data_IF_805122560791
#
_entry.id   IF_805122560791
#
_cell.length_a   1.000
_cell.length_b   1.000
_cell.length_c   1.000
_cell.angle_alpha   90.00
_cell.angle_beta   90.00
_cell.angle_gamma   90.00
#
_symmetry.space_group_name_H-M   'P 1'
#
loop_
_entity.id
_entity.type
_entity.pdbx_description
1 polymer ?
#
# COMPACT_ATOMS: atom_id res chain seq x y z
N UNK A 1 5.72 10.52 -23.43
CA UNK A 1 4.50 9.50 -22.81
C UNK A 1 4.77 9.69 -21.74
N UNK A 2 3.62 9.98 -20.47
CA UNK A 2 3.34 10.24 -19.19
C UNK A 2 3.67 8.44 -18.62
N UNK A 3 3.99 8.10 -17.18
CA UNK A 3 4.14 7.02 -16.50
C UNK A 3 3.20 6.66 -16.48
N UNK A 4 2.22 5.29 -16.12
CA UNK A 4 1.25 5.17 -15.42
C UNK A 4 1.18 5.82 -14.18
N UNK A 5 0.06 5.98 -14.08
CA UNK A 5 -0.25 6.62 -12.45
C UNK A 5 -0.95 5.18 -12.02
N UNK A 6 0.07 4.75 -10.49
CA UNK A 6 -0.31 4.27 -9.52
C UNK A 6 -0.78 4.75 -8.34
N UNK A 7 -1.77 3.40 -7.66
CA UNK A 7 -2.03 3.90 -6.03
C UNK A 7 -1.60 2.82 -5.37
N UNK A 8 -0.64 2.71 -4.62
CA UNK A 8 -0.58 1.79 -3.35
C UNK A 8 -1.61 1.72 -2.45
N UNK A 9 -2.06 0.70 -2.39
CA UNK A 9 -3.04 0.39 -1.17
C UNK A 9 -2.55 -0.62 -0.10
N UNK A 10 -2.90 0.03 1.59
CA UNK A 10 -2.18 -1.08 2.71
C UNK A 10 -3.52 -0.92 3.57
N UNK A 11 -3.55 -2.36 3.45
CA UNK A 11 -4.90 -1.98 5.01
C UNK A 11 -4.00 -3.09 6.30
N UNK A 12 -4.54 -1.97 7.21
CA UNK A 12 -3.91 -2.14 8.62
C UNK A 12 -4.91 -2.31 9.82
N UNK A 13 -4.86 -2.97 10.82
CA UNK A 13 -5.39 -2.94 12.12
C UNK A 13 -4.75 -3.74 13.20
N UNK A 14 -4.65 -2.29 14.12
CA UNK A 14 -4.14 -2.33 15.16
C UNK A 14 -2.31 -3.46 15.04
N UNK A 15 -1.71 -2.83 14.11
CA UNK A 15 -0.63 -3.21 14.29
C UNK A 15 0.92 -2.15 13.42
N UNK A 16 0.64 -0.97 14.36
CA UNK A 16 1.26 0.56 14.18
C UNK A 16 2.74 -0.15 13.31
N UNK A 17 3.38 -0.81 14.65
CA UNK A 17 5.21 -0.80 14.23
C UNK A 17 5.25 -1.75 13.13
N UNK A 18 4.47 -2.77 12.55
CA UNK A 18 4.90 -3.18 11.26
C UNK A 18 4.15 -2.25 9.91
N UNK A 19 2.96 -1.22 10.11
CA UNK A 19 2.77 -0.63 9.30
C UNK A 19 3.82 0.39 9.40
N UNK A 20 4.56 0.91 9.72
CA UNK A 20 5.62 1.73 10.08
C UNK A 20 6.53 1.19 9.20
N UNK A 21 7.03 0.09 8.95
CA UNK A 21 8.29 -0.74 8.72
C UNK A 21 7.52 -0.68 7.10
N UNK A 22 6.37 -1.00 6.86
CA UNK A 22 5.29 -1.01 5.63
C UNK A 22 5.85 0.57 4.99
N UNK A 23 5.29 1.46 5.14
CA UNK A 23 5.17 2.74 4.76
C UNK A 23 6.36 3.39 4.66
N UNK A 24 7.71 2.66 5.44
CA UNK A 24 8.97 3.45 5.44
C UNK A 24 9.40 2.76 4.15
N UNK A 25 9.19 1.33 3.95
CA UNK A 25 9.82 0.82 2.74
C UNK A 25 8.74 1.46 1.21
N UNK A 26 7.56 1.98 1.09
CA UNK A 26 7.55 2.57 -0.01
C UNK A 26 7.81 3.89 -0.22
N UNK A 27 8.60 4.71 1.10
CA UNK A 27 9.53 5.63 0.59
C UNK A 27 10.30 5.90 0.09
N UNK A 28 11.14 4.44 0.17
CA UNK A 28 12.68 4.01 -0.32
C UNK A 28 13.07 3.55 -1.84
N UNK A 29 11.07 3.26 -2.36
CA UNK A 29 10.93 2.97 -3.73
C UNK A 29 12.17 3.51 -4.58
N UNK A 30 12.27 3.31 -5.22
CA UNK A 30 13.09 3.73 -6.36
C UNK A 30 12.05 4.18 -7.67
N UNK A 31 10.74 3.37 -7.48
CA UNK A 31 9.89 4.23 -8.38
C UNK A 31 8.62 4.14 -7.52
N UNK A 32 8.49 5.23 -7.11
CA UNK A 32 7.22 5.69 -6.03
C UNK A 32 6.13 5.39 -6.52
N UNK A 33 5.12 4.56 -5.78
CA UNK A 33 3.59 5.36 -6.13
C UNK A 33 3.28 6.59 -6.29
N UNK A 34 2.29 7.49 -7.15
CA UNK A 34 1.19 8.54 -7.10
C UNK A 34 0.84 8.75 -6.34
N UNK A 35 0.10 8.00 -5.36
CA UNK A 35 -0.88 7.97 -4.40
C UNK A 35 -0.78 6.63 -3.34
N UNK A 36 -0.58 7.03 -2.23
CA UNK A 36 -1.18 6.12 -1.43
C UNK A 36 -1.70 6.09 -0.32
N UNK A 37 -2.81 5.02 -0.31
CA UNK A 37 -3.69 4.73 0.18
C UNK A 37 -3.79 3.87 1.51
N UNK A 38 -4.07 4.05 2.66
CA UNK A 38 -3.46 3.92 3.77
C UNK A 38 -4.82 3.43 4.31
N UNK A 39 -5.82 2.42 4.55
CA UNK A 39 -7.00 2.24 5.17
C UNK A 39 -6.98 1.54 6.18
N UNK A 40 -7.30 1.96 7.27
CA UNK A 40 -7.02 1.68 9.03
C UNK A 40 -8.68 1.13 9.11
N UNK A 41 -8.77 -0.37 9.82
CA UNK A 41 -9.82 -0.72 9.65
C UNK A 41 -10.35 -0.75 11.17
N UNK A 42 -10.49 0.14 11.31
CA UNK A 42 -11.06 0.61 12.83
C UNK A 42 -9.49 0.28 13.94
N UNK A 43 -8.68 0.82 13.98
CA UNK A 43 -7.71 0.34 14.95
C UNK A 43 -8.32 0.78 16.46
N UNK A 44 -7.51 0.66 17.40
CA UNK A 44 -7.47 0.86 18.75
C UNK A 44 -6.48 0.99 19.75
N UNK A 45 -5.20 1.27 18.79
CA UNK A 45 -3.81 1.41 19.19
C UNK A 45 -3.27 3.09 19.21
N UNK A 46 -4.04 3.60 18.73
CA UNK A 46 -3.79 4.97 18.33
C UNK A 46 -3.07 5.01 16.46
N UNK A 47 -3.32 4.45 15.67
CA UNK A 47 -2.37 3.88 14.25
C UNK A 47 -3.67 5.34 14.05
N UNK A 48 -4.83 5.70 13.67
CA UNK A 48 -4.91 7.34 12.97
C UNK A 48 -4.10 8.23 13.25
N UNK A 49 -3.93 8.57 14.73
CA UNK A 49 -3.81 9.93 15.18
C UNK A 49 -2.05 9.89 14.93
N UNK A 50 -1.28 8.70 14.95
CA UNK A 50 0.33 8.24 14.66
C UNK A 50 0.36 8.54 12.96
N UNK A 51 -0.77 8.24 12.31
CA UNK A 51 -0.76 8.68 11.02
C UNK A 51 -0.77 9.67 10.59
N UNK A 52 -1.42 10.75 11.03
CA UNK A 52 -1.66 11.91 10.42
C UNK A 52 -0.87 12.94 10.99
N UNK A 53 0.02 12.59 12.05
CA UNK A 53 1.23 13.04 12.24
C UNK A 53 2.65 12.55 11.25
N UNK A 54 2.34 11.69 10.94
CA UNK A 54 3.74 11.12 10.59
C UNK A 54 3.59 11.05 8.53
N UNK A 55 2.05 10.73 8.16
CA UNK A 55 2.09 11.22 7.18
C UNK A 55 2.61 12.12 6.00
N UNK A 56 2.31 13.43 6.29
CA UNK A 56 2.91 14.49 6.06
C UNK A 56 4.18 14.82 5.78
N UNK A 57 5.23 14.27 7.06
CA UNK A 57 6.86 14.33 6.90
C UNK A 57 7.31 13.21 6.21
N UNK A 58 6.70 12.13 5.88
CA UNK A 58 7.54 11.46 5.43
C UNK A 58 6.71 10.53 3.85
N UNK A 59 5.34 10.67 4.25
CA UNK A 59 5.03 10.06 2.25
C UNK A 59 3.62 11.07 2.48
N UNK A 60 4.10 12.23 1.90
CA UNK A 60 3.05 13.59 1.43
C UNK A 60 1.74 13.53 0.36
N UNK A 61 1.63 12.28 -0.35
CA UNK A 61 1.07 11.72 -1.24
C UNK A 61 0.16 10.56 -0.49
N UNK A 62 0.19 10.38 0.68
CA UNK A 62 -0.61 9.40 1.45
C UNK A 62 -1.65 10.06 1.88
N UNK A 63 -3.19 9.16 1.79
CA UNK A 63 -4.11 9.57 2.37
C UNK A 63 -5.01 8.86 3.50
N UNK A 64 -5.25 8.60 4.60
CA UNK A 64 -5.82 7.90 5.48
C UNK A 64 -7.22 7.77 5.37
N UNK A 65 -7.48 6.65 5.36
CA UNK A 65 -9.05 6.42 5.03
C UNK A 65 -9.65 5.21 6.39
N UNK A 66 -10.33 6.08 7.71
CA UNK A 66 -9.85 5.80 8.58
C UNK A 66 -12.07 4.95 8.46
N UNK A 67 -12.08 3.78 8.54
CA UNK A 67 -13.51 2.85 8.44
C UNK A 67 -14.01 2.90 10.10
N UNK A 68 -15.37 2.91 10.15
CA UNK A 68 -15.70 3.17 11.76
C UNK A 68 -15.64 1.38 12.02
N UNK A 69 -15.70 0.71 11.41
CA UNK A 69 -15.99 -0.45 12.02
C UNK A 69 -14.63 -1.76 11.29
N UNK A 70 -14.15 -3.00 11.82
CA UNK A 70 -13.43 -3.57 10.97
C UNK A 70 -13.96 -4.46 10.59
N UNK A 71 -13.65 -3.96 8.69
CA UNK A 71 -14.62 -4.97 7.55
C UNK A 71 -13.60 -5.97 7.26
N UNK A 72 -12.69 -6.52 7.68
CA UNK A 72 -11.91 -7.68 7.10
C UNK A 72 -10.94 -6.85 5.96
N UNK A 73 -9.97 -7.96 6.16
CA UNK A 73 -8.93 -7.55 4.96
C UNK A 73 -9.57 -7.19 3.39
N UNK A 74 -10.26 -7.87 3.17
CA UNK A 74 -10.83 -8.57 1.76
C UNK A 74 -11.68 -6.57 1.72
N UNK A 75 -12.93 -6.46 2.91
CA UNK A 75 -13.49 -5.22 3.15
C UNK A 75 -12.66 -3.66 3.00
N UNK A 76 -11.70 -3.57 3.54
CA UNK A 76 -10.39 -2.87 3.57
C UNK A 76 -9.76 -2.41 1.83
N UNK A 77 -9.71 -3.61 1.97
CA UNK A 77 -9.27 -3.69 -0.47
C UNK A 77 -10.14 -3.16 -0.86
N UNK A 78 -11.33 -3.75 -0.89
CA UNK A 78 -12.30 -3.17 -1.68
C UNK A 78 -12.87 -1.56 -1.50
N UNK A 79 -12.62 -1.02 -0.02
CA UNK A 79 -13.02 0.24 -0.07
C UNK A 79 -11.89 1.30 -0.59
N UNK A 80 -10.09 0.32 -0.74
CA UNK A 80 -9.53 1.32 -1.30
C UNK A 80 -9.25 1.21 -3.44
N UNK A 81 -9.57 0.04 -3.09
CA UNK A 81 -9.36 0.08 -4.96
C UNK A 81 -10.96 0.61 -5.39
N UNK A 82 -11.84 0.93 -4.68
CA UNK A 82 -13.07 1.68 -5.03
C UNK A 82 -12.51 3.00 -5.25
N UNK A 83 -11.62 3.50 -4.25
CA UNK A 83 -11.45 5.01 -4.29
C UNK A 83 -10.65 5.22 -5.33
N UNK A 84 -9.17 4.45 -5.75
CA UNK A 84 -8.43 4.47 -6.14
C UNK A 84 -9.13 4.51 -7.83
N UNK A 85 -9.95 3.56 -7.88
CA UNK A 85 -10.90 3.73 -9.45
C UNK A 85 -11.11 4.89 -9.41
N UNK A 86 -11.84 5.64 -8.49
CA UNK A 86 -12.84 6.76 -8.57
C UNK A 86 -11.20 7.81 -8.46
N UNK A 87 -10.87 7.77 -8.44
CA UNK A 87 -9.89 9.02 -8.27
C UNK A 87 -9.09 8.62 -9.54
N UNK A 88 -8.92 7.99 -10.80
CA UNK A 88 -7.91 7.57 -11.98
C UNK A 88 -6.93 6.66 -11.88
N UNK A 89 -6.81 5.88 -10.86
CA UNK A 89 -5.57 5.23 -10.68
C UNK A 89 -5.58 4.15 -12.17
N UNK A 90 -4.66 3.97 -12.68
CA UNK A 90 -4.36 3.04 -14.24
C UNK A 90 -3.59 1.82 -13.38
N UNK A 91 -2.92 1.78 -12.73
CA UNK A 91 -2.50 0.39 -11.91
C UNK A 91 -2.72 0.72 -10.10
N UNK A 92 -2.92 -0.33 -9.76
CA UNK A 92 -3.17 -0.44 -7.82
C UNK A 92 -2.31 -1.39 -7.44
N UNK A 93 -1.14 -0.97 -6.41
CA UNK A 93 -0.52 -1.69 -5.94
C UNK A 93 -0.82 -2.10 -4.55
N UNK A 94 -1.80 -3.66 -4.28
CA UNK A 94 -2.16 -3.85 -2.82
C UNK A 94 -1.04 -4.79 -2.33
N UNK A 95 -0.73 -4.43 -0.56
CA UNK A 95 -0.32 -5.10 -0.05
C UNK A 95 -0.95 -5.00 1.45
N UNK A 96 -0.53 -6.14 2.22
CA UNK A 96 -0.51 -6.26 3.68
C UNK A 96 0.44 -5.05 4.69
N UNK A 97 -0.19 -4.90 5.96
CA UNK A 97 0.51 -3.97 6.66
C UNK A 97 1.78 -4.15 7.21
N UNK A 98 2.34 -6.19 6.95
CA UNK A 98 3.58 -6.68 7.19
C UNK A 98 4.48 -6.88 6.48
N UNK A 99 4.27 -6.10 4.90
CA UNK A 99 5.01 -6.10 4.18
C UNK A 99 6.06 -5.08 4.28
N UNK A 100 7.40 -5.76 3.92
CA UNK A 100 8.33 -5.02 3.35
C UNK A 100 9.06 -4.97 1.59
N UNK A 101 8.20 -4.33 1.06
CA UNK A 101 8.62 -4.27 -0.34
C UNK A 101 10.14 -3.91 -0.39
N UNK A 102 11.24 -4.59 -1.17
CA UNK A 102 11.84 -4.58 -1.84
C UNK A 102 12.38 -3.26 -2.18
N UNK A 103 13.67 -2.75 -2.31
CA UNK A 103 13.36 -0.69 -2.89
C UNK A 103 13.30 -0.81 -4.35
N UNK A 104 13.90 -1.79 -5.20
CA UNK A 104 13.40 -1.66 -6.70
C UNK A 104 12.06 -2.63 -6.78
N UNK A 105 11.13 -3.00 -6.03
CA UNK A 105 9.69 -3.71 -6.43
C UNK A 105 8.49 -3.45 -7.11
N UNK A 106 8.21 -2.12 -6.82
CA UNK A 106 7.22 -1.40 -7.97
C UNK A 106 7.99 -1.61 -9.44
N UNK A 107 9.67 -1.06 -8.98
CA UNK A 107 10.17 -0.44 -10.42
C UNK A 107 10.37 -2.21 -11.31
N UNK A 108 10.62 -2.57 -10.65
CA UNK A 108 10.80 -4.08 -11.23
C UNK A 108 9.13 -4.56 -11.63
N UNK A 109 8.19 -4.92 -11.18
CA UNK A 109 6.64 -4.87 -11.37
C UNK A 109 6.17 -4.24 -12.32
N UNK A 110 6.40 -3.08 -12.51
CA UNK A 110 5.81 -1.79 -13.79
C UNK A 110 6.90 -2.47 -14.92
N UNK A 111 8.38 -2.83 -14.67
CA UNK A 111 8.91 -3.85 -16.02
C UNK A 111 7.85 -4.85 -17.05
N UNK A 112 7.11 -5.19 -16.33
CA UNK A 112 6.46 -6.72 -16.77
C UNK A 112 4.81 -6.42 -16.74
N UNK A 113 4.46 -5.65 -16.11
CA UNK A 113 2.90 -5.36 -16.20
C UNK A 113 2.67 -4.37 -16.89
N UNK A 114 2.47 -5.02 -18.81
CA UNK A 114 2.00 -4.57 -19.14
C UNK A 114 0.93 -4.94 -20.35
N UNK A 115 0.31 -5.65 -19.57
CA UNK A 115 -1.26 -6.19 -19.88
C UNK A 115 -2.24 -5.96 -18.83
N UNK A 116 -3.17 -5.20 -19.09
CA UNK A 116 -4.03 -4.36 -18.25
C UNK A 116 -5.26 -5.97 -17.37
N UNK A 117 -5.15 -6.68 -18.51
CA UNK A 117 -6.20 -8.06 -17.88
C UNK A 117 -5.45 -8.87 -17.15
N UNK A 118 -4.02 -8.81 -16.47
CA UNK A 118 -3.42 -9.49 -15.75
C UNK A 118 -3.18 -8.80 -14.25
N UNK A 119 -3.04 -10.25 -13.44
CA UNK A 119 -2.72 -9.48 -11.95
C UNK A 119 -0.79 -10.07 -12.40
N UNK A 120 -0.56 -9.04 -12.14
CA UNK A 120 1.26 -9.55 -11.30
C UNK A 120 1.87 -9.27 -9.97
N UNK A 121 2.47 -10.33 -9.56
CA UNK A 121 2.63 -10.56 -8.02
C UNK A 121 4.36 -10.84 -8.50
N UNK A 122 5.09 -10.84 -7.10
CA UNK A 122 6.58 -9.92 -6.66
C UNK A 122 6.51 -11.83 -5.74
N UNK A 123 7.66 -12.47 -5.50
CA UNK A 123 8.05 -13.68 -5.07
C UNK A 123 8.09 -12.65 -3.10
N UNK A 124 7.56 -13.37 -2.07
CA UNK A 124 7.51 -13.18 -0.90
C UNK A 124 8.69 -14.21 -0.39
N UNK A 125 9.25 -13.40 0.59
CA UNK A 125 10.60 -14.02 1.10
C UNK A 125 10.33 -13.68 2.63
N UNK A 126 10.60 -14.96 3.68
CA UNK A 126 10.92 -15.04 5.27
C UNK A 126 12.10 -15.30 5.20
N UNK A 127 12.97 -14.30 6.05
CA UNK A 127 14.49 -14.38 6.00
C UNK A 127 14.61 -15.06 5.02
N UNK A 128 15.56 -15.84 5.11
CA UNK A 128 16.52 -16.50 3.88
C UNK A 128 15.75 -17.56 2.91
N UNK A 129 14.62 -17.74 3.17
CA UNK A 129 13.61 -18.94 2.99
C UNK A 129 12.70 -17.87 1.90
N UNK A 130 12.43 -18.67 0.74
CA UNK A 130 10.89 -18.30 -0.24
C UNK A 130 10.03 -18.80 0.16
N UNK A 131 9.05 -17.72 0.92
CA UNK A 131 7.67 -18.59 0.93
C UNK A 131 6.81 -18.26 -0.16
N UNK A 132 5.98 -19.36 -0.52
CA UNK A 132 4.51 -18.85 -1.38
C UNK A 132 3.31 -18.66 -0.61
#
# INVERSE_FOLDING_TARGET
MSSPTITAIIVTYNRKKLLERCLSAITTQTRRPDAVLVIDNASTDGTPAWLHKWMPLHLPQATLIALDQNTGGAGGFAAGMKLAFENGAEWVWMMDDDAEPHPEALEQLMRVATDPSHVYGSLAVCGDETSW
#
